data_IF_860228419783
#
_entry.id   IF_860228419783
#
_cell.length_a   1.000
_cell.length_b   1.000
_cell.length_c   1.000
_cell.angle_alpha   90.00
_cell.angle_beta   90.00
_cell.angle_gamma   90.00
#
_symmetry.space_group_name_H-M   'P 1'
#
loop_
_entity.id
_entity.type
_entity.pdbx_description
1 polymer ?
#
# COMPACT_ATOMS: atom_id res chain seq x y z
N UNK A 1 23.56 -58.75 -52.58
CA UNK A 1 22.61 -59.54 -53.09
C UNK A 1 22.27 -60.50 -51.81
N UNK A 2 20.77 -60.37 -52.03
CA UNK A 2 20.22 -60.75 -50.61
C UNK A 2 20.30 -62.39 -50.31
N UNK A 3 20.13 -62.70 -48.89
CA UNK A 3 18.93 -63.62 -48.65
C UNK A 3 17.77 -63.32 -47.91
N UNK A 4 16.58 -63.11 -48.22
CA UNK A 4 15.56 -63.72 -47.74
C UNK A 4 14.79 -64.05 -46.65
N UNK A 5 13.60 -63.30 -46.36
CA UNK A 5 12.58 -63.73 -45.30
C UNK A 5 12.42 -64.83 -45.50
N UNK A 6 11.71 -65.47 -43.61
CA UNK A 6 10.67 -66.22 -43.71
C UNK A 6 9.75 -65.70 -42.53
N UNK A 7 8.44 -65.26 -42.50
CA UNK A 7 7.10 -64.61 -41.84
C UNK A 7 7.23 -65.87 -41.04
N UNK A 8 6.82 -65.07 -39.10
CA UNK A 8 6.13 -65.66 -38.80
C UNK A 8 5.28 -64.84 -38.09
N UNK A 9 3.85 -65.05 -38.44
CA UNK A 9 2.41 -64.08 -37.97
C UNK A 9 1.96 -64.06 -36.58
N UNK A 10 2.82 -63.45 -35.37
CA UNK A 10 2.29 -63.63 -34.33
C UNK A 10 1.03 -62.50 -34.14
N UNK A 11 -0.07 -62.79 -33.57
CA UNK A 11 -1.41 -61.89 -33.48
C UNK A 11 -1.35 -62.11 -31.88
N UNK A 12 -0.72 -60.52 -31.77
CA UNK A 12 -0.98 -60.50 -29.87
C UNK A 12 -2.55 -59.48 -29.69
N UNK A 13 -2.83 -60.27 -29.22
CA UNK A 13 -4.58 -59.92 -28.60
C UNK A 13 -4.09 -58.73 -27.58
N UNK A 14 -4.39 -57.61 -28.30
CA UNK A 14 -4.65 -56.59 -27.08
C UNK A 14 -6.19 -56.54 -25.97
N UNK A 15 -5.05 -56.68 -24.85
CA UNK A 15 -6.10 -56.76 -23.63
C UNK A 15 -6.12 -55.67 -23.59
N UNK A 16 -7.22 -54.70 -23.68
CA UNK A 16 -6.90 -53.27 -23.09
C UNK A 16 -7.63 -53.08 -21.27
N UNK A 17 -6.57 -53.13 -20.55
CA UNK A 17 -7.14 -52.47 -19.13
C UNK A 17 -7.78 -51.44 -19.26
N UNK A 18 -9.07 -51.42 -19.16
CA UNK A 18 -9.61 -50.05 -18.42
C UNK A 18 -9.12 -50.01 -17.22
N UNK A 19 -8.14 -49.28 -16.40
CA UNK A 19 -8.17 -48.95 -15.46
C UNK A 19 -8.95 -47.60 -15.04
N UNK A 20 -10.03 -47.86 -13.62
CA UNK A 20 -10.73 -46.67 -13.66
C UNK A 20 -9.74 -45.75 -12.97
N UNK A 21 -9.35 -44.58 -13.37
CA UNK A 21 -8.57 -43.48 -12.85
C UNK A 21 -9.62 -43.04 -11.63
N UNK A 22 -9.66 -43.59 -10.42
CA UNK A 22 -9.97 -43.12 -9.10
C UNK A 22 -9.46 -41.70 -8.76
N UNK A 23 -9.68 -40.76 -9.61
CA UNK A 23 -8.78 -39.14 -8.86
C UNK A 23 -8.97 -38.82 -7.55
N UNK A 24 -7.83 -39.07 -6.76
CA UNK A 24 -7.29 -38.85 -5.32
C UNK A 24 -7.59 -37.35 -5.64
N UNK A 25 -8.65 -36.98 -5.11
CA UNK A 25 -8.79 -35.17 -4.93
C UNK A 25 -7.69 -35.01 -3.68
N UNK A 26 -6.78 -34.76 -3.37
CA UNK A 26 -5.82 -33.77 -2.66
C UNK A 26 -6.72 -33.07 -1.96
N UNK A 27 -7.21 -33.32 -0.77
CA UNK A 27 -7.96 -32.48 0.01
C UNK A 27 -6.95 -31.18 0.13
N UNK A 28 -6.64 -30.18 0.23
CA UNK A 28 -5.68 -29.10 0.59
C UNK A 28 -6.37 -29.30 2.50
N UNK A 29 -5.63 -30.35 2.93
CA UNK A 29 -5.52 -29.70 4.27
C UNK A 29 -5.05 -28.17 4.68
N UNK A 30 -5.92 -27.56 4.64
CA UNK A 30 -5.38 -25.97 5.83
C UNK A 30 -4.44 -26.35 6.34
N UNK A 31 -3.37 -26.12 6.38
CA UNK A 31 -2.29 -26.23 7.83
C UNK A 31 -3.02 -25.37 8.52
N UNK A 32 -3.05 -25.57 9.77
CA UNK A 32 -3.05 -25.17 10.88
C UNK A 32 -1.98 -24.14 11.43
N UNK A 33 -2.73 -22.66 11.42
CA UNK A 33 -1.76 -21.85 11.26
C UNK A 33 -0.38 -22.00 12.30
N UNK A 34 0.83 -22.11 12.01
CA UNK A 34 1.61 -22.35 13.44
C UNK A 34 1.44 -21.47 14.36
N UNK A 35 1.66 -21.47 15.57
CA UNK A 35 1.59 -20.68 16.43
C UNK A 35 2.48 -19.70 16.40
N UNK A 36 1.39 -18.36 16.40
CA UNK A 36 2.01 -16.99 16.19
C UNK A 36 3.02 -16.85 17.43
N UNK A 37 4.53 -17.07 17.26
CA UNK A 37 5.50 -17.28 17.37
C UNK A 37 5.39 -15.63 18.37
N UNK A 38 5.01 -15.26 20.03
CA UNK A 38 4.67 -14.22 20.39
C UNK A 38 5.91 -13.43 20.51
N UNK A 39 6.06 -12.26 19.36
CA UNK A 39 7.34 -11.37 19.13
C UNK A 39 7.99 -10.71 20.78
N UNK A 40 8.99 -10.32 21.02
CA UNK A 40 9.33 -9.79 22.19
C UNK A 40 8.89 -8.07 21.88
N UNK A 41 8.81 -7.89 23.17
CA UNK A 41 8.71 -6.00 22.80
C UNK A 41 9.61 -5.20 22.14
N UNK A 42 10.51 -5.72 22.49
CA UNK A 42 12.17 -5.00 21.56
C UNK A 42 12.27 -5.49 20.29
N UNK A 43 11.79 -6.66 19.93
CA UNK A 43 12.02 -7.09 18.51
C UNK A 43 10.22 -6.23 17.94
N UNK A 44 9.68 -6.06 18.59
CA UNK A 44 8.40 -5.37 18.06
C UNK A 44 8.76 -3.81 17.86
N UNK A 45 9.46 -3.35 18.31
CA UNK A 45 9.78 -1.93 18.76
C UNK A 45 10.74 -1.18 17.48
N UNK A 46 11.67 -2.86 17.43
CA UNK A 46 12.80 -2.64 16.62
C UNK A 46 12.16 -2.32 14.69
N UNK A 47 11.22 -3.48 14.66
CA UNK A 47 10.16 -3.89 13.62
C UNK A 47 9.65 -2.15 13.22
N UNK A 48 8.73 -1.90 14.57
CA UNK A 48 8.06 -0.28 14.09
C UNK A 48 8.78 0.68 13.76
N UNK A 49 10.26 0.81 14.13
CA UNK A 49 11.00 1.55 14.57
C UNK A 49 11.37 2.03 12.74
N UNK A 50 11.66 0.81 12.31
CA UNK A 50 11.73 0.87 10.59
C UNK A 50 10.65 1.18 9.99
N UNK A 51 9.39 0.65 9.64
CA UNK A 51 8.02 1.12 9.49
C UNK A 51 7.72 2.48 9.69
N UNK A 52 8.03 3.03 11.37
CA UNK A 52 7.93 4.50 10.99
C UNK A 52 8.79 4.95 10.25
N UNK A 53 9.99 4.72 10.36
CA UNK A 53 11.48 5.77 9.06
C UNK A 53 10.63 5.32 7.60
N UNK A 54 10.52 4.48 7.30
CA UNK A 54 9.80 4.12 5.94
C UNK A 54 8.50 4.38 5.52
N UNK A 55 7.32 4.95 6.29
CA UNK A 55 6.36 5.54 6.56
C UNK A 55 6.60 7.09 5.93
N UNK A 56 7.82 7.60 6.89
CA UNK A 56 7.93 8.93 6.58
C UNK A 56 8.82 9.61 5.40
N UNK A 57 9.42 8.63 5.12
CA UNK A 57 10.34 8.26 3.55
C UNK A 57 9.62 8.21 2.45
N UNK A 58 7.97 8.25 2.83
CA UNK A 58 7.21 7.97 1.49
C UNK A 58 7.67 6.82 0.64
N UNK A 59 8.17 5.58 1.39
CA UNK A 59 7.90 4.07 0.82
C UNK A 59 7.12 3.32 2.12
N UNK A 60 6.05 3.53 1.69
CA UNK A 60 5.03 2.95 3.08
C UNK A 60 5.25 1.35 3.06
N UNK A 61 5.59 0.67 4.51
CA UNK A 61 5.43 -0.55 4.75
C UNK A 61 4.15 -1.51 4.91
N UNK A 62 3.38 0.01 4.47
CA UNK A 62 1.96 -0.89 4.70
C UNK A 62 1.43 -0.57 5.71
N UNK A 63 0.03 -1.29 6.63
CA UNK A 63 -0.17 -1.06 7.72
C UNK A 63 1.45 -1.31 8.78
N UNK A 64 1.44 -0.63 9.63
CA UNK A 64 2.58 -0.65 10.69
C UNK A 64 1.75 -1.76 11.85
N UNK A 65 2.40 -2.39 12.27
CA UNK A 65 2.46 -4.13 13.12
C UNK A 65 3.56 -4.57 14.09
N UNK A 66 4.52 -3.98 13.98
CA UNK A 66 5.55 -4.23 14.08
C UNK A 66 5.96 -5.28 14.13
N UNK A 67 6.22 -6.22 12.92
CA UNK A 67 7.31 -7.26 12.27
C UNK A 67 7.72 -6.77 10.60
N UNK A 68 8.51 -7.16 10.49
CA UNK A 68 9.22 -7.20 9.14
C UNK A 68 8.99 -8.55 7.83
N UNK A 69 7.22 -7.89 7.74
CA UNK A 69 6.24 -8.83 6.93
C UNK A 69 7.03 -8.32 5.22
N UNK A 70 6.82 -9.25 4.91
CA UNK A 70 6.62 -8.92 3.01
C UNK A 70 6.79 -7.23 2.32
N UNK A 71 5.47 -6.44 3.02
CA UNK A 71 5.85 -5.01 2.67
C UNK A 71 6.42 -4.11 3.20
N UNK A 72 7.00 -4.57 4.47
CA UNK A 72 8.55 -3.55 5.14
C UNK A 72 9.47 -4.07 4.17
N UNK A 73 10.00 -5.51 3.84
CA UNK A 73 10.80 -5.81 3.47
C UNK A 73 10.60 -5.13 2.10
N UNK A 74 9.60 -5.24 1.12
CA UNK A 74 9.45 -4.24 -0.41
C UNK A 74 9.86 -3.20 -0.31
N UNK A 75 9.59 -2.03 1.13
CA UNK A 75 9.60 -0.77 1.55
C UNK A 75 11.08 -0.68 1.26
N UNK A 76 12.30 -1.69 1.95
CA UNK A 76 13.18 -1.60 2.06
C UNK A 76 13.75 -1.73 0.71
N UNK A 77 13.43 -2.50 0.00
CA UNK A 77 14.21 -2.94 -1.10
C UNK A 77 14.11 -1.39 -2.26
N UNK A 78 12.60 -0.93 -2.37
CA UNK A 78 12.61 0.04 -2.87
C UNK A 78 12.60 1.72 -2.59
N UNK A 79 13.16 1.64 -1.20
CA UNK A 79 13.71 2.62 -0.76
C UNK A 79 15.42 2.99 -1.47
N UNK A 80 16.02 1.79 -0.73
CA UNK A 80 17.73 1.30 -1.32
C UNK A 80 17.49 1.88 -2.98
N UNK A 81 16.28 1.38 -3.52
CA UNK A 81 16.16 1.40 -4.96
C UNK A 81 16.33 2.97 -5.56
N UNK A 82 15.81 3.78 -4.58
CA UNK A 82 15.60 5.21 -4.98
C UNK A 82 16.97 5.96 -4.16
N UNK A 83 17.81 5.07 -3.88
CA UNK A 83 19.18 6.06 -3.69
C UNK A 83 20.55 5.26 -5.06
N UNK A 84 20.05 4.78 -5.26
CA UNK A 84 20.94 3.78 -6.43
C UNK A 84 21.73 2.19 -5.89
N UNK A 85 20.84 2.22 -4.53
CA UNK A 85 21.60 0.88 -3.95
C UNK A 85 21.57 -0.26 -4.52
N UNK A 86 22.40 -1.09 -4.71
CA UNK A 86 21.56 -3.04 -5.08
C UNK A 86 20.51 -3.08 -4.26
N UNK A 87 19.95 -4.38 -4.28
CA UNK A 87 19.28 -5.18 -3.36
C UNK A 87 19.78 -5.62 -2.79
N UNK A 88 19.19 -5.50 -1.61
CA UNK A 88 19.52 -6.59 -0.47
C UNK A 88 19.13 -8.22 -0.53
N UNK A 89 20.14 -8.61 -0.18
CA UNK A 89 19.07 -10.58 -0.33
C UNK A 89 18.26 -10.50 1.03
N UNK A 90 17.19 -11.03 0.78
CA UNK A 90 15.84 -11.38 1.83
C UNK A 90 16.61 -11.92 3.17
N UNK A 91 15.97 -11.53 3.94
CA UNK A 91 16.45 -12.71 5.54
C UNK A 91 16.29 -13.66 5.58
N UNK A 92 17.48 -14.59 6.14
CA UNK A 92 17.28 -15.96 6.30
C UNK A 92 15.98 -16.77 7.01
N UNK A 93 15.27 -16.19 7.53
CA UNK A 93 14.21 -16.70 8.29
C UNK A 93 13.25 -15.66 7.87
N UNK A 94 11.53 -16.09 8.26
CA UNK A 94 10.83 -15.33 7.87
C UNK A 94 10.49 -13.76 9.38
N UNK A 95 9.98 -12.90 9.20
CA UNK A 95 10.13 -12.08 10.07
C UNK A 95 11.49 -11.60 10.65
N UNK A 96 12.46 -11.64 10.21
CA UNK A 96 13.63 -11.74 10.81
C UNK A 96 14.13 -10.52 9.88
N UNK A 97 15.07 -9.13 11.02
CA UNK A 97 15.44 -8.02 10.49
C UNK A 97 16.06 -7.98 9.03
N UNK A 98 15.81 -7.09 8.18
CA UNK A 98 16.28 -7.01 6.84
C UNK A 98 18.46 -6.37 7.01
N UNK A 99 18.83 -6.29 5.79
CA UNK A 99 19.90 -5.31 6.02
C UNK A 99 19.50 -4.05 6.50
N UNK A 100 19.65 -2.95 7.66
CA UNK A 100 19.49 -1.70 7.40
C UNK A 100 20.70 -1.06 7.60
N UNK A 101 21.75 -1.23 7.05
CA UNK A 101 22.84 -0.74 6.42
C UNK A 101 22.28 0.89 5.70
N UNK A 102 23.25 2.19 6.39
CA UNK A 102 22.68 3.52 5.61
C UNK A 102 21.34 3.68 5.80
N UNK A 103 20.30 2.98 6.33
CA UNK A 103 19.00 3.56 7.16
C UNK A 103 19.28 4.06 8.60
N UNK A 104 19.24 5.61 8.95
CA UNK A 104 19.28 6.42 9.91
C UNK A 104 18.15 5.81 10.68
N UNK A 105 18.08 4.76 11.37
CA UNK A 105 16.82 4.55 12.44
C UNK A 105 16.94 5.14 13.88
N UNK A 106 17.52 5.81 13.75
CA UNK A 106 17.79 6.72 15.08
C UNK A 106 17.46 8.35 14.40
N UNK A 107 16.85 8.78 13.49
CA UNK A 107 15.69 10.21 13.28
C UNK A 107 14.29 9.56 13.67
N UNK A 108 13.95 8.02 14.08
CA UNK A 108 12.93 7.86 14.55
C UNK A 108 13.23 7.46 16.09
N UNK A 109 12.89 8.58 17.40
CA UNK A 109 12.96 8.43 18.39
C UNK A 109 11.95 9.87 18.99
N UNK A 110 10.63 9.65 19.72
CA UNK A 110 10.68 8.21 19.92
C UNK A 110 9.91 7.32 18.87
N UNK A 111 9.90 5.99 18.74
CA UNK A 111 9.31 5.23 18.10
C UNK A 111 7.61 5.55 18.23
N UNK A 112 7.57 5.32 19.58
CA UNK A 112 5.83 5.13 19.93
C UNK A 112 5.64 7.23 20.74
N UNK A 113 4.71 7.48 20.25
CA UNK A 113 4.04 8.65 21.48
C UNK A 113 2.65 8.42 21.78
N UNK A 114 2.28 9.29 22.76
CA UNK A 114 1.28 9.50 23.85
C UNK A 114 0.09 10.43 22.92
N UNK A 115 -0.51 9.84 22.82
CA UNK A 115 -2.17 10.22 21.96
C UNK A 115 -3.57 10.40 22.52
N UNK A 116 -3.77 11.95 22.98
CA UNK A 116 -5.42 12.35 23.34
C UNK A 116 -6.55 11.81 22.83
N UNK A 117 -7.25 11.30 22.45
CA UNK A 117 -8.51 10.40 21.69
C UNK A 117 -9.23 11.91 21.95
N UNK A 118 -9.26 12.69 20.59
CA UNK A 118 -10.28 13.58 20.34
C UNK A 118 -11.86 13.14 20.29
N UNK A 119 -12.65 14.57 20.07
CA UNK A 119 -13.76 14.40 20.16
C UNK A 119 -14.03 13.80 18.42
N UNK A 120 -12.76 14.56 17.73
CA UNK A 120 -12.90 14.91 15.93
C UNK A 120 -12.69 13.38 15.82
N UNK A 121 -11.61 12.22 16.32
CA UNK A 121 -11.81 11.05 15.94
C UNK A 121 -12.64 10.27 15.72
N UNK A 122 -13.80 10.66 16.77
CA UNK A 122 -15.07 9.74 16.71
C UNK A 122 -16.09 10.48 16.44
N UNK A 123 -15.90 11.41 15.24
CA UNK A 123 -16.88 12.14 14.58
C UNK A 123 -17.51 10.93 13.47
N UNK A 124 -16.66 10.28 13.04
CA UNK A 124 -16.99 9.55 11.47
C UNK A 124 -17.19 8.14 12.12
N UNK A 125 -17.50 7.73 13.76
CA UNK A 125 -17.47 6.38 13.90
C UNK A 125 -19.05 5.84 13.35
N UNK A 126 -19.37 4.77 13.35
CA UNK A 126 -20.79 4.46 13.20
C UNK A 126 -21.00 3.15 12.43
N UNK A 127 -22.48 3.07 12.61
CA UNK A 127 -22.54 1.57 12.15
C UNK A 127 -22.31 1.36 10.27
N UNK A 128 -21.43 0.48 10.16
CA UNK A 128 -21.08 -0.07 8.67
C UNK A 128 -21.44 -1.53 8.09
N UNK A 129 -22.95 -1.54 7.21
CA UNK A 129 -23.30 -2.45 7.44
C UNK A 129 -22.41 -4.04 6.64
N UNK A 130 -22.26 -5.17 6.72
CA UNK A 130 -21.27 -5.83 5.87
C UNK A 130 -21.74 -6.52 4.60
N UNK A 131 -22.70 -6.46 4.11
CA UNK A 131 -23.01 -6.22 3.18
C UNK A 131 -22.72 -5.30 2.04
N UNK A 132 -22.14 -5.00 0.88
CA UNK A 132 -21.35 -4.03 0.17
C UNK A 132 -22.70 -3.10 -0.34
N UNK A 133 -23.28 -3.58 -1.32
CA UNK A 133 -24.61 -3.24 -1.43
C UNK A 133 -25.45 -2.33 -0.49
N UNK A 134 -25.34 -2.77 0.78
CA UNK A 134 -26.00 -1.82 1.43
C UNK A 134 -25.60 -0.59 2.26
N UNK A 135 -24.01 -0.87 1.60
CA UNK A 135 -22.88 0.42 1.97
C UNK A 135 -22.89 1.50 1.23
N UNK A 136 -23.68 0.99 -0.46
CA UNK A 136 -23.45 2.05 -1.44
C UNK A 136 -24.76 3.03 -0.92
N UNK A 137 -25.38 2.49 -0.03
CA UNK A 137 -26.97 3.03 0.68
C UNK A 137 -26.64 4.43 0.97
N UNK A 138 -25.06 4.37 2.20
CA UNK A 138 -25.05 5.51 2.96
C UNK A 138 -24.47 6.87 2.48
N UNK A 139 -24.70 8.05 3.11
CA UNK A 139 -23.92 9.34 2.49
C UNK A 139 -22.66 9.11 2.95
N UNK A 140 -21.67 8.25 3.70
CA UNK A 140 -20.26 8.32 3.44
C UNK A 140 -20.14 6.80 4.47
N UNK A 141 -18.89 6.21 4.06
CA UNK A 141 -18.69 5.11 4.57
C UNK A 141 -17.93 5.48 5.85
N UNK A 142 -18.55 5.24 7.20
CA UNK A 142 -17.50 5.34 8.36
C UNK A 142 -16.85 4.51 8.85
N UNK A 143 -15.81 5.10 9.59
CA UNK A 143 -15.24 3.71 10.56
C UNK A 143 -15.85 3.18 11.66
N UNK A 144 -15.78 1.95 11.27
CA UNK A 144 -17.12 0.62 12.32
C UNK A 144 -16.89 0.64 13.63
N UNK A 145 -15.74 1.15 13.98
CA UNK A 145 -15.61 1.67 15.58
C UNK A 145 -14.15 2.66 15.81
N UNK A 146 -13.91 2.76 17.37
CA UNK A 146 -13.03 4.07 17.36
C UNK A 146 -11.57 3.26 17.12
N UNK A 147 -11.34 2.09 17.53
CA UNK A 147 -10.27 1.50 17.48
C UNK A 147 -9.67 1.60 15.66
N UNK A 148 -10.35 0.91 14.97
CA UNK A 148 -10.51 1.79 13.46
C UNK A 148 -9.90 2.22 13.11
N UNK A 149 -10.58 3.89 13.53
CA UNK A 149 -10.74 5.13 13.55
C UNK A 149 -8.88 5.65 13.99
N UNK A 150 -8.85 5.35 15.04
CA UNK A 150 -7.64 5.49 15.98
C UNK A 150 -6.51 4.89 15.03
N UNK A 151 -6.34 3.72 14.77
CA UNK A 151 -5.15 2.58 14.22
C UNK A 151 -5.13 3.25 12.60
N UNK A 152 -6.15 3.73 11.87
CA UNK A 152 -6.30 4.09 10.50
C UNK A 152 -5.19 5.70 10.65
N UNK A 153 -5.74 6.59 11.36
CA UNK A 153 -4.84 7.81 11.91
C UNK A 153 -3.34 7.43 11.73
N UNK A 154 -3.02 6.51 12.40
CA UNK A 154 -1.07 6.08 12.75
C UNK A 154 -0.99 5.07 12.24
N UNK A 155 -1.46 5.28 10.92
CA UNK A 155 -1.03 3.93 9.84
C UNK A 155 -0.41 2.67 10.21
N UNK A 156 -1.53 1.79 11.32
CA UNK A 156 -1.47 0.71 12.30
C UNK A 156 -2.56 0.35 11.83
N UNK A 157 -2.65 -1.14 12.18
CA UNK A 157 -3.73 -1.99 12.73
C UNK A 157 -4.17 -2.20 13.57
N UNK A 158 -5.35 -2.27 14.01
CA UNK A 158 -6.27 -2.61 15.52
C UNK A 158 -5.83 -3.08 16.38
N UNK A 159 -5.14 -4.84 15.75
CA UNK A 159 -4.42 -5.36 16.73
C UNK A 159 -3.34 -5.22 17.13
N UNK A 160 -2.36 -4.14 16.26
CA UNK A 160 -0.81 -3.79 16.72
C UNK A 160 -1.92 -2.71 17.68
N UNK A 161 -2.70 -2.21 17.32
CA UNK A 161 -2.97 -1.13 18.40
C UNK A 161 -3.49 -1.66 19.83
N UNK A 162 -4.02 -2.63 20.19
CA UNK A 162 -4.24 -3.23 21.20
C UNK A 162 -3.09 -3.66 21.96
N UNK A 163 -2.30 -4.32 20.86
CA UNK A 163 -1.20 -4.74 21.85
C UNK A 163 -0.16 -3.98 22.57
N UNK A 164 -0.07 -2.29 21.72
CA UNK A 164 -0.15 -1.10 22.21
C UNK A 164 -0.74 -0.26 23.56
N UNK A 165 -1.51 -0.50 23.63
CA UNK A 165 -2.77 -0.28 24.68
C UNK A 165 -3.84 -1.84 24.88
N UNK A 166 -3.19 -2.89 25.68
CA UNK A 166 -3.88 -4.07 26.09
C UNK A 166 -4.80 -3.82 26.69
N UNK A 167 -5.61 -3.64 26.77
CA UNK A 167 -7.31 -3.73 27.17
C UNK A 167 -7.89 -2.25 27.05
N UNK A 168 -7.50 -1.49 26.08
CA UNK A 168 -8.33 0.08 26.32
C UNK A 168 -8.53 0.04 25.09
N UNK A 169 -8.39 -0.60 24.05
CA UNK A 169 -8.95 -0.15 22.59
C UNK A 169 -10.66 -0.80 22.26
N UNK A 170 -11.40 -1.59 23.28
CA UNK A 170 -12.29 -1.93 23.47
C UNK A 170 -13.65 -0.48 23.67
N UNK A 171 -13.34 -0.10 24.59
CA UNK A 171 -14.12 1.13 25.01
C UNK A 171 -13.59 2.52 24.77
N UNK A 172 -13.05 3.02 23.87
CA UNK A 172 -12.18 4.32 23.49
C UNK A 172 -13.05 5.33 23.64
N UNK A 173 -12.74 6.48 24.55
CA UNK A 173 -13.42 7.87 24.26
C UNK A 173 -12.66 8.66 24.27
N UNK A 174 -12.88 10.05 23.55
CA UNK A 174 -12.77 11.46 24.16
C UNK A 174 -11.60 11.43 25.49
N UNK A 175 -10.72 11.55 25.19
CA UNK A 175 -9.98 12.16 26.52
C UNK A 175 -8.85 11.02 26.81
N UNK A 176 -8.94 9.90 26.44
CA UNK A 176 -7.92 9.00 26.48
C UNK A 176 -6.93 8.80 26.27
N UNK A 177 -5.74 8.10 26.69
CA UNK A 177 -4.88 8.09 26.55
C UNK A 177 -4.44 6.79 25.66
N UNK A 178 -3.16 6.75 24.83
CA UNK A 178 -3.57 6.02 23.81
C UNK A 178 -2.03 5.65 23.52
N UNK A 179 -0.81 4.63 23.44
CA UNK A 179 0.50 4.88 22.32
C UNK A 179 0.12 4.59 21.31
N UNK A 180 0.48 4.82 20.30
CA UNK A 180 0.67 5.05 18.92
C UNK A 180 2.19 5.18 18.21
N UNK A 181 1.89 5.03 17.15
CA UNK A 181 3.19 5.07 16.34
C UNK A 181 3.56 6.83 16.14
N UNK A 182 4.88 6.33 16.10
CA UNK A 182 5.14 7.97 16.18
C UNK A 182 5.00 8.49 14.23
N UNK A 183 3.95 8.60 13.72
CA UNK A 183 4.34 8.55 11.89
C UNK A 183 3.00 10.13 11.60
N UNK A 184 3.14 10.93 10.69
CA UNK A 184 2.35 11.76 10.63
C UNK A 184 1.21 11.32 10.61
N UNK A 185 0.18 11.76 11.39
CA UNK A 185 -1.49 11.46 11.54
C UNK A 185 -1.98 11.99 10.53
N UNK A 186 -3.19 10.63 10.33
CA UNK A 186 -3.71 11.15 8.94
C UNK A 186 -4.88 11.94 9.84
N UNK A 187 -5.39 13.24 9.55
CA UNK A 187 -6.60 13.87 9.76
C UNK A 187 -7.41 13.96 8.42
N UNK A 188 -8.14 13.14 8.74
CA UNK A 188 -9.65 13.44 7.67
C UNK A 188 -10.45 14.47 7.77
N UNK A 189 -10.38 15.61 8.13
CA UNK A 189 -10.60 16.86 8.56
C UNK A 189 -10.25 17.77 7.06
N UNK A 190 -8.85 17.73 7.33
CA UNK A 190 -8.27 18.45 6.35
C UNK A 190 -8.36 18.07 5.23
N UNK A 191 -8.65 16.82 4.57
CA UNK A 191 -8.76 16.29 3.50
C UNK A 191 -10.41 17.23 3.02
N UNK A 192 -10.94 17.87 3.53
CA UNK A 192 -12.31 19.11 2.91
C UNK A 192 -11.60 20.16 2.38
N UNK A 193 -10.44 20.49 3.14
CA UNK A 193 -9.86 21.50 2.74
C UNK A 193 -8.57 21.82 2.10
N UNK A 194 -8.07 20.49 1.42
CA UNK A 194 -7.22 20.76 0.22
C UNK A 194 -8.10 21.00 -0.72
N UNK A 195 -6.97 22.43 -1.34
CA UNK A 195 -7.98 22.91 -2.66
C UNK A 195 -7.60 22.21 -4.02
N UNK A 196 -8.43 21.68 -5.13
CA UNK A 196 -7.73 20.92 -5.99
C UNK A 196 -6.48 21.65 -6.86
N UNK A 197 -5.45 21.11 -7.23
CA UNK A 197 -4.38 21.37 -7.61
C UNK A 197 -3.10 21.54 -6.70
N UNK A 198 -3.48 21.83 -5.29
CA UNK A 198 -2.42 21.80 -4.14
C UNK A 198 -1.31 20.46 -3.89
N UNK A 199 -2.35 19.46 -3.99
CA UNK A 199 -1.71 17.86 -4.32
C UNK A 199 -0.65 17.79 -5.16
N UNK A 200 -0.18 18.82 -5.19
CA UNK A 200 1.37 19.45 -5.88
C UNK A 200 2.41 19.78 -5.28
N UNK A 201 2.07 20.37 -4.36
CA UNK A 201 3.46 20.69 -2.95
C UNK A 201 3.53 20.19 -1.76
N UNK A 202 4.39 18.89 -1.72
CA UNK A 202 5.01 18.71 -0.45
C UNK A 202 6.52 19.26 -1.19
N UNK A 203 7.18 19.34 0.18
CA UNK A 203 8.20 20.43 0.26
C UNK A 203 9.71 20.18 -0.53
N UNK A 204 9.48 20.34 -1.96
CA UNK A 204 9.94 21.08 -2.74
C UNK A 204 8.98 21.64 -3.98
N UNK A 205 8.31 22.39 -3.88
CA UNK A 205 7.25 23.13 -4.96
C UNK A 205 8.45 24.29 -5.64
N UNK A 206 8.84 23.58 -6.20
CA UNK A 206 9.62 24.72 -7.30
C UNK A 206 8.33 25.29 -8.12
N UNK A 207 8.48 26.53 -8.24
CA UNK A 207 7.62 27.62 -8.47
C UNK A 207 6.38 27.93 -9.37
N UNK A 208 5.94 28.75 -8.06
CA UNK A 208 4.54 29.42 -8.67
C UNK A 208 4.44 30.22 -9.91
N UNK A 209 3.49 29.94 -10.23
CA UNK A 209 3.52 30.98 -11.59
C UNK A 209 1.68 31.33 -10.98
N UNK A 210 1.33 32.07 -11.13
CA UNK A 210 0.04 33.04 -10.83
C UNK A 210 -0.44 33.71 -11.98
N UNK A 211 -1.34 33.59 -12.44
CA UNK A 211 -2.24 33.91 -13.61
C UNK A 211 -2.60 35.50 -13.71
N UNK A 212 -1.27 36.38 -14.68
CA UNK A 212 -2.33 37.47 -14.86
C UNK A 212 -2.76 37.51 -16.42
N UNK A 213 -3.98 38.21 -16.54
CA UNK A 213 -4.28 38.82 -17.71
C UNK A 213 -4.14 40.31 -18.10
N UNK A 214 -3.85 40.26 -19.46
CA UNK A 214 -3.68 41.37 -19.71
C UNK A 214 -2.23 42.79 -19.64
N UNK A 215 -1.68 42.54 -20.68
CA UNK A 215 -0.61 44.14 -21.26
C UNK A 215 -1.63 45.04 -21.89
N UNK A 216 -0.97 46.40 -22.14
CA UNK A 216 0.50 46.83 -22.66
C UNK A 216 1.10 48.11 -22.23
N UNK A 217 2.34 47.77 -22.42
CA UNK A 217 3.74 49.24 -22.74
C UNK A 217 4.26 49.69 -22.00
N UNK A 218 5.20 50.47 -22.81
CA UNK A 218 6.78 49.52 -22.19
C UNK A 218 7.95 50.93 -21.66
N UNK A 219 9.03 50.06 -21.29
CA UNK A 219 10.33 51.17 -21.16
C UNK A 219 10.58 51.16 -19.69
N UNK A 220 11.42 50.25 -18.73
CA UNK A 220 12.94 50.66 -18.34
C UNK A 220 14.26 49.51 -18.06
N UNK A 221 15.09 49.59 -18.86
CA UNK A 221 15.86 48.49 -18.54
C UNK A 221 16.86 48.00 -17.39
N UNK A 222 16.66 46.87 -16.32
CA UNK A 222 17.53 46.50 -15.91
C UNK A 222 18.25 45.02 -16.20
N UNK A 223 19.54 44.96 -15.70
CA UNK A 223 19.78 43.85 -16.23
C UNK A 223 19.98 42.95 -15.10
N UNK A 224 19.24 41.17 -15.45
CA UNK A 224 19.54 40.34 -14.72
C UNK A 224 20.17 38.89 -15.75
N UNK A 225 21.14 38.68 -14.49
CA UNK A 225 22.19 37.33 -15.38
C UNK A 225 21.31 36.58 -15.62
N UNK A 226 21.66 35.57 -17.03
CA UNK A 226 21.03 34.24 -17.49
C UNK A 226 22.07 33.16 -16.93
N UNK A 227 21.16 32.43 -15.40
CA UNK A 227 21.59 31.38 -15.24
C UNK A 227 20.07 30.23 -14.17
N UNK A 228 19.93 29.20 -14.61
CA UNK A 228 19.19 27.77 -14.09
C UNK A 228 17.62 28.60 -13.64
N UNK A 229 17.04 28.51 -14.77
CA UNK A 229 15.58 27.80 -15.02
C UNK A 229 15.74 26.16 -14.83
N UNK A 230 15.38 25.76 -13.97
CA UNK A 230 15.18 24.11 -13.71
C UNK A 230 14.00 23.96 -14.54
N UNK A 231 14.02 22.91 -15.32
CA UNK A 231 12.36 22.53 -16.29
C UNK A 231 11.52 21.77 -15.33
N UNK A 232 10.62 22.17 -15.11
CA UNK A 232 9.86 21.08 -14.71
C UNK A 232 9.89 19.60 -14.49
N UNK A 233 10.30 18.84 -13.34
CA UNK A 233 10.17 17.65 -13.23
C UNK A 233 8.50 16.45 -13.65
N UNK A 234 9.02 15.67 -14.49
CA UNK A 234 7.77 14.70 -14.96
C UNK A 234 7.81 13.70 -14.21
N UNK A 235 6.36 13.79 -13.37
CA UNK A 235 6.35 12.55 -12.28
C UNK A 235 5.38 11.72 -13.00
N UNK A 236 5.95 10.24 -13.06
CA UNK A 236 4.74 9.26 -13.44
C UNK A 236 4.59 8.65 -12.18
N UNK A 237 3.40 7.75 -12.81
CA UNK A 237 2.84 6.87 -11.66
C UNK A 237 2.85 5.47 -12.48
N UNK A 238 3.45 4.42 -11.58
CA UNK A 238 3.39 3.32 -11.99
C UNK A 238 2.51 2.28 -11.00
N UNK A 239 1.72 1.30 -11.50
CA UNK A 239 0.95 0.43 -10.42
C UNK A 239 1.46 -0.87 -11.41
N UNK A 240 2.36 -1.48 -9.98
CA UNK A 240 2.72 -2.69 -10.65
C UNK A 240 1.94 -4.18 -10.11
N UNK A 241 0.43 -4.49 -10.77
CA UNK A 241 -0.08 -5.46 -10.56
C UNK A 241 0.38 -6.73 -9.88
N UNK A 242 1.71 -7.41 -10.01
CA UNK A 242 2.11 -8.13 -10.13
C UNK A 242 2.65 -8.31 -7.80
N UNK A 243 3.45 -7.43 -8.27
CA UNK A 243 3.90 -6.97 -7.14
C UNK A 243 2.96 -5.90 -6.02
N UNK A 244 1.70 -5.59 -6.33
CA UNK A 244 0.88 -4.43 -5.37
C UNK A 244 1.35 -3.60 -5.35
N UNK A 245 2.21 -2.95 -5.44
CA UNK A 245 2.70 -1.52 -5.74
C UNK A 245 2.34 -0.55 -6.28
N UNK A 246 1.99 0.95 -5.76
CA UNK A 246 2.01 1.82 -6.79
C UNK A 246 3.13 2.61 -6.47
N UNK A 247 4.34 2.58 -7.59
CA UNK A 247 5.09 3.50 -7.77
C UNK A 247 5.69 5.40 -8.23
N UNK A 248 6.37 5.78 -7.08
CA UNK A 248 5.66 7.41 -7.75
C UNK A 248 7.33 7.76 -8.54
N UNK A 249 7.62 7.88 -9.46
CA UNK A 249 8.39 8.32 -10.42
C UNK A 249 9.23 9.50 -10.51
N UNK A 250 10.40 10.33 -10.45
CA UNK A 250 10.77 11.48 -10.84
C UNK A 250 11.85 11.18 -12.16
N UNK A 251 11.29 11.39 -13.80
CA UNK A 251 11.87 10.61 -14.24
C UNK A 251 12.36 8.70 -14.20
N UNK A 252 13.06 8.50 -14.28
CA UNK A 252 13.43 6.66 -14.19
C UNK A 252 14.02 6.72 -12.34
N UNK A 253 13.89 7.71 -11.53
CA UNK A 253 13.99 7.33 -9.95
C UNK A 253 12.83 7.54 -9.31
N UNK A 254 12.72 6.39 -8.58
CA UNK A 254 11.12 5.91 -7.82
C UNK A 254 11.41 7.16 -6.70
N UNK A 255 10.51 7.89 -5.99
CA UNK A 255 10.90 8.86 -5.37
C UNK A 255 9.50 7.99 -3.48
N UNK A 256 8.65 7.76 -4.17
CA UNK A 256 7.93 7.22 -3.34
C UNK A 256 6.96 5.98 -3.62
N UNK A 257 6.44 4.89 -2.81
CA UNK A 257 6.17 3.88 -3.16
C UNK A 257 5.42 3.54 -2.12
N UNK A 258 4.17 2.49 -2.42
CA UNK A 258 2.82 2.75 -1.74
C UNK A 258 1.83 0.75 -2.24
N UNK A 259 1.92 0.36 -0.92
CA UNK A 259 1.52 -0.82 -1.37
C UNK A 259 -0.37 -0.28 -1.37
N UNK A 260 -0.93 -1.38 -2.52
CA UNK A 260 -2.03 -1.37 -3.14
C UNK A 260 -2.83 -2.58 -3.47
N UNK A 261 -3.95 -2.79 -3.16
CA UNK A 261 -4.79 -4.12 -3.35
C UNK A 261 -5.25 -3.62 -4.46
N UNK A 262 -5.05 -4.15 -5.58
CA UNK A 262 -5.51 -4.24 -7.07
C UNK A 262 -6.75 -5.07 -7.22
N UNK A 263 -7.46 -4.93 -8.49
CA UNK A 263 -8.61 -5.62 -8.28
C UNK A 263 -8.14 -7.06 -8.68
N UNK A 264 -9.04 -8.32 -7.87
CA UNK A 264 -8.62 -9.65 -8.48
C UNK A 264 -9.07 -10.08 -9.91
N UNK A 265 -8.58 -11.44 -9.97
CA UNK A 265 -9.00 -12.03 -11.77
C UNK A 265 -10.48 -12.21 -12.00
N UNK A 266 -11.35 -12.13 -11.04
CA UNK A 266 -12.84 -11.98 -11.62
C UNK A 266 -13.19 -10.34 -11.88
N UNK A 267 -12.44 -8.97 -11.42
CA UNK A 267 -12.47 -7.98 -11.59
C UNK A 267 -11.57 -7.44 -11.80
N UNK A 268 -10.78 -7.83 -13.14
CA UNK A 268 -9.24 -7.31 -12.82
C UNK A 268 -9.26 -5.90 -13.54
N UNK A 269 -7.73 -5.19 -12.83
CA UNK A 269 -8.14 -4.28 -13.10
C UNK A 269 -7.24 -3.84 -14.67
N UNK A 270 -7.68 -3.06 -15.70
CA UNK A 270 -7.23 -2.98 -16.91
C UNK A 270 -5.55 -2.56 -17.20
N UNK A 271 -4.67 -3.04 -18.07
CA UNK A 271 -3.48 -3.09 -18.12
C UNK A 271 -3.30 -2.05 -19.52
N UNK A 272 -2.43 -0.38 -18.83
CA UNK A 272 -2.27 0.32 -19.54
C UNK A 272 -2.06 1.46 -19.41
N UNK A 273 -1.84 2.53 -20.29
CA UNK A 273 -1.71 4.08 -20.29
C UNK A 273 -2.70 4.52 -19.24
N UNK A 274 -2.68 5.07 -18.27
CA UNK A 274 -3.72 5.89 -18.09
C UNK A 274 -3.24 7.80 -17.72
N UNK A 275 -4.31 8.56 -18.10
CA UNK A 275 -3.68 9.66 -17.42
C UNK A 275 -5.03 10.20 -16.48
N UNK A 276 -4.68 10.90 -15.24
CA UNK A 276 -5.43 11.02 -14.43
C UNK A 276 -6.31 12.52 -14.65
N UNK A 277 -7.23 12.21 -14.60
CA UNK A 277 -7.97 13.65 -15.02
C UNK A 277 -8.59 14.40 -14.48
N UNK A 278 -8.73 14.04 -13.19
CA UNK A 278 -8.90 15.04 -11.74
C UNK A 278 -9.06 13.80 -10.45
N UNK A 279 -9.30 14.79 -9.22
CA UNK A 279 -9.20 13.70 -7.79
C UNK A 279 -10.39 14.61 -7.30
N UNK A 280 -11.30 13.47 -6.50
CA UNK A 280 -12.04 13.66 -5.80
C UNK A 280 -12.12 13.24 -4.43
N UNK A 281 -12.39 14.30 -3.95
CA UNK A 281 -12.27 14.30 -2.10
C UNK A 281 -13.47 13.46 -1.60
N UNK A 282 -13.33 12.60 -0.69
CA UNK A 282 -14.17 11.53 -0.28
C UNK A 282 -15.80 11.62 -0.85
N UNK A 283 -14.79 10.68 -2.37
CA UNK A 283 -15.72 9.87 -3.32
C UNK A 283 -16.81 9.29 -2.70
N UNK A 284 -18.45 9.34 -3.11
CA UNK A 284 -19.52 8.57 -2.62
C UNK A 284 -19.38 7.27 -2.99
N UNK A 285 -19.43 6.29 -2.34
CA UNK A 285 -19.33 4.84 -2.22
C UNK A 285 -20.23 4.27 -3.24
N UNK A 286 -20.19 3.80 -4.27
CA UNK A 286 -21.46 3.18 -5.60
C UNK A 286 -21.02 1.57 -5.55
N UNK A 287 -22.20 1.17 -5.50
CA UNK A 287 -21.69 0.09 -5.55
C UNK A 287 -22.84 -0.25 -7.02
N UNK A 288 -21.82 -1.21 -8.19
CA UNK A 288 -22.98 -1.59 -9.80
C UNK A 288 -22.09 -3.03 -9.97
N UNK A 289 -23.37 -3.49 -10.25
CA UNK A 289 -22.81 -4.86 -10.62
C UNK A 289 -22.97 -5.35 -11.74
N UNK A 290 -23.42 -4.42 -12.74
CA UNK A 290 -22.95 -4.62 -14.04
C UNK A 290 -21.65 -4.04 -14.44
N UNK A 291 -21.37 -3.13 -13.58
CA UNK A 291 -20.19 -2.43 -14.47
C UNK A 291 -18.72 -3.41 -13.66
N UNK A 292 -19.24 -4.11 -12.01
CA UNK A 292 -18.19 -5.16 -11.78
C UNK A 292 -18.20 -6.07 -12.55
N UNK A 293 -19.32 -6.63 -12.95
CA UNK A 293 -19.32 -7.94 -13.84
C UNK A 293 -18.90 -7.90 -15.37
N UNK A 294 -19.46 -6.74 -16.25
CA UNK A 294 -19.13 -6.48 -17.89
C UNK A 294 -18.83 -5.38 -18.21
N UNK A 295 -17.84 -4.64 -17.06
CA UNK A 295 -17.63 -3.11 -17.73
C UNK A 295 -18.04 -2.29 -18.16
N UNK A 296 -19.91 -2.62 -17.94
CA UNK A 296 -20.71 -1.66 -18.63
C UNK A 296 -21.50 -0.71 -17.13
N UNK A 297 -22.44 0.39 -17.79
CA UNK A 297 -22.69 1.60 -16.62
C UNK A 297 -24.10 1.65 -17.46
#
# INVERSE_FOLDING_TARGET
MCPFIRSTLAIVLITVCVVPASARKKAHGAKKPAPEQKRSAADAEAATRLQVFLDRANFSPGKLDGHFGDFTLKAVALYRQSRGEPPSPPPSKPDAAPDLSGIDLASVDPVFVQYTVTESDLQNVGPVPDAIRERAKLKALAYRDAAEAIAETFHCDRKFLEQLNPGKTKTIKAGDQLQVPNVEPFELGGVKELKPGSEITGPAAANDIGDEPDAPKPNEAQPHNPAEQTAPSTMNLKVDVKTNELGVFEGDKIVAAYPVTVGSAHTASPIGEWKVRGVSKLPTFRYDQQMLQHGER
#
